data_IF_256439537324
#
_entry.id   IF_256439537324
#
_cell.length_a   1.000
_cell.length_b   1.000
_cell.length_c   1.000
_cell.angle_alpha   90.00
_cell.angle_beta   90.00
_cell.angle_gamma   90.00
#
_symmetry.space_group_name_H-M   'P 1'
#
loop_
_entity.id
_entity.type
_entity.pdbx_description
1 polymer ?
#
# COMPACT_ATOMS: atom_id res chain seq x y z
N UNK A 1 33.97 -12.59 -2.87
CA UNK A 1 33.72 -13.33 -1.68
C UNK A 1 33.41 -12.21 -0.11
N UNK A 2 32.92 -10.49 -0.77
CA UNK A 2 33.21 -9.87 -0.11
C UNK A 2 31.53 -9.12 0.38
N UNK A 3 30.33 -9.74 -0.18
CA UNK A 3 29.27 -9.12 0.07
C UNK A 3 28.16 -10.06 1.11
N UNK A 4 28.79 -10.80 1.89
CA UNK A 4 28.07 -11.30 3.05
C UNK A 4 28.36 -11.17 4.63
N UNK A 5 28.86 -9.91 4.94
CA UNK A 5 29.24 -9.82 6.43
C UNK A 5 28.35 -9.82 7.42
N UNK A 6 26.64 -9.64 7.41
CA UNK A 6 25.83 -9.47 7.91
C UNK A 6 24.56 -9.54 7.10
N UNK A 7 24.03 -10.31 6.50
CA UNK A 7 22.66 -10.56 6.06
C UNK A 7 21.38 -11.21 6.45
N UNK A 8 20.57 -10.69 7.12
CA UNK A 8 19.53 -11.51 7.52
C UNK A 8 18.59 -11.67 6.04
N UNK A 9 18.52 -13.18 5.46
CA UNK A 9 18.04 -13.75 4.76
C UNK A 9 16.72 -14.51 4.74
N UNK A 10 15.51 -14.17 4.47
CA UNK A 10 14.85 -15.08 4.26
C UNK A 10 14.31 -15.37 3.04
N UNK A 11 13.94 -17.13 3.20
CA UNK A 11 13.53 -17.52 2.06
C UNK A 11 12.21 -18.21 2.11
N UNK A 12 11.44 -18.48 1.25
CA UNK A 12 10.31 -19.26 0.97
C UNK A 12 10.09 -19.94 -0.29
N UNK A 13 9.83 -21.01 -0.14
CA UNK A 13 9.64 -22.09 -1.36
C UNK A 13 7.86 -22.24 -1.59
N UNK A 14 7.69 -21.76 -2.74
CA UNK A 14 6.05 -22.22 -3.49
C UNK A 14 6.04 -22.38 -4.66
N UNK A 15 5.46 -23.55 -4.68
CA UNK A 15 4.75 -24.05 -6.88
C UNK A 15 6.24 -23.76 -7.18
N UNK A 16 7.23 -24.35 -6.72
CA UNK A 16 8.61 -24.59 -7.19
C UNK A 16 9.38 -23.20 -7.61
N UNK A 17 9.09 -22.16 -7.23
CA UNK A 17 9.71 -20.63 -7.11
C UNK A 17 9.95 -20.57 -5.93
N UNK A 18 11.54 -19.75 -5.90
CA UNK A 18 12.03 -19.40 -4.20
C UNK A 18 11.87 -17.73 -4.07
N UNK A 19 11.19 -17.45 -2.83
CA UNK A 19 11.36 -15.98 -2.97
C UNK A 19 11.92 -16.09 -1.48
N UNK A 20 13.13 -14.74 -1.73
CA UNK A 20 13.99 -14.41 -1.14
C UNK A 20 13.92 -13.06 -0.97
N UNK A 21 14.25 -12.78 0.46
CA UNK A 21 14.61 -11.23 0.85
C UNK A 21 15.87 -11.07 1.41
N UNK A 22 16.76 -10.79 0.89
CA UNK A 22 18.54 -10.40 1.69
C UNK A 22 18.33 -8.54 2.24
N UNK A 23 18.46 -8.37 3.25
CA UNK A 23 19.19 -6.29 3.83
C UNK A 23 20.65 -6.91 3.77
N UNK A 24 21.48 -6.18 3.28
CA UNK A 24 22.90 -6.30 2.96
C UNK A 24 23.80 -5.04 3.33
N UNK A 25 24.78 -4.20 4.00
CA UNK A 25 25.52 -3.52 3.94
C UNK A 25 26.53 -3.58 2.85
N UNK A 26 26.63 -2.45 1.60
CA UNK A 26 28.00 -2.36 1.21
C UNK A 26 28.52 -1.19 1.28
N UNK A 27 30.00 -2.09 1.59
CA UNK A 27 31.05 -1.65 2.74
C UNK A 27 31.58 -0.78 1.85
N UNK A 28 32.17 -0.48 0.20
CA UNK A 28 32.36 -0.08 -0.64
C UNK A 28 31.93 1.12 -0.94
N UNK A 29 30.53 1.76 -0.74
CA UNK A 29 29.83 2.75 -1.30
C UNK A 29 29.38 2.33 -2.63
N UNK A 30 29.00 1.17 -3.24
CA UNK A 30 28.47 1.40 -4.36
C UNK A 30 26.93 1.25 -4.49
N UNK A 31 27.27 1.94 -6.00
CA UNK A 31 25.71 2.69 -6.62
C UNK A 31 24.88 1.19 -6.69
N UNK A 32 23.43 1.88 -6.52
CA UNK A 32 22.27 0.59 -6.81
C UNK A 32 22.75 -0.31 -8.10
N UNK A 33 23.46 0.76 -9.18
CA UNK A 33 23.44 0.41 -10.90
C UNK A 33 24.83 -0.39 -10.84
N UNK A 34 25.81 -0.39 -10.21
CA UNK A 34 26.46 -1.61 -9.91
C UNK A 34 26.73 -2.29 -9.67
N UNK A 35 25.75 -2.27 -8.20
CA UNK A 35 25.16 -3.79 -7.67
C UNK A 35 24.42 -4.52 -8.52
N UNK A 36 23.36 -3.78 -9.66
CA UNK A 36 22.92 -4.62 -10.38
C UNK A 36 23.37 -5.53 -11.25
N UNK A 37 24.31 -4.31 -12.22
CA UNK A 37 25.41 -4.73 -13.14
C UNK A 37 25.93 -6.42 -12.19
N UNK A 38 27.07 -5.82 -11.74
CA UNK A 38 27.29 -7.02 -11.14
C UNK A 38 26.91 -8.24 -10.56
N UNK A 39 25.16 -8.27 -10.01
CA UNK A 39 24.14 -9.39 -10.17
C UNK A 39 23.67 -9.71 -11.20
N UNK A 40 23.69 -9.03 -12.27
CA UNK A 40 23.38 -9.58 -13.47
C UNK A 40 23.50 -10.87 -14.09
N UNK A 41 25.01 -11.42 -14.30
CA UNK A 41 25.11 -12.84 -14.34
C UNK A 41 24.69 -14.01 -13.84
N UNK A 42 24.36 -13.67 -12.32
CA UNK A 42 23.86 -14.21 -11.68
C UNK A 42 21.72 -14.48 -12.03
N UNK A 43 21.57 -13.33 -12.16
CA UNK A 43 20.33 -13.50 -12.73
C UNK A 43 20.21 -14.36 -14.19
N UNK A 44 20.61 -14.16 -14.96
CA UNK A 44 20.64 -14.97 -16.24
C UNK A 44 20.86 -15.90 -16.15
N UNK A 45 22.34 -16.62 -15.16
CA UNK A 45 22.44 -18.19 -14.85
C UNK A 45 21.09 -18.84 -14.20
N UNK A 46 20.49 -18.11 -13.24
CA UNK A 46 19.15 -18.93 -11.91
C UNK A 46 18.28 -18.72 -12.68
N UNK A 47 17.72 -17.14 -13.98
CA UNK A 47 16.36 -17.04 -14.38
C UNK A 47 15.74 -16.29 -13.31
N UNK A 48 16.39 -15.27 -12.73
CA UNK A 48 15.86 -14.66 -11.58
C UNK A 48 15.08 -13.43 -12.18
N UNK A 49 14.19 -13.03 -10.92
CA UNK A 49 13.41 -11.86 -11.04
C UNK A 49 14.18 -11.01 -9.92
N UNK A 50 14.49 -9.64 -9.85
CA UNK A 50 15.08 -9.06 -8.80
C UNK A 50 14.59 -7.62 -8.72
N UNK A 51 15.30 -7.18 -7.86
CA UNK A 51 14.93 -5.84 -7.02
C UNK A 51 16.17 -5.49 -5.75
N UNK A 52 17.11 -4.53 -6.41
CA UNK A 52 17.26 -3.50 -5.33
C UNK A 52 16.94 -2.48 -4.95
N UNK A 53 16.80 -2.05 -3.73
CA UNK A 53 16.39 -0.82 -3.15
C UNK A 53 17.39 -0.61 -2.22
N UNK A 54 17.64 0.96 -1.87
CA UNK A 54 17.97 1.54 -1.04
C UNK A 54 17.07 1.61 0.21
N UNK A 55 17.33 1.58 1.65
CA UNK A 55 16.45 1.60 2.45
C UNK A 55 16.04 3.03 3.04
N UNK A 56 17.51 3.39 2.88
CA UNK A 56 17.53 4.91 2.95
C UNK A 56 16.51 6.23 2.85
N UNK A 57 16.51 5.11 1.01
CA UNK A 57 15.43 6.50 -0.39
C UNK A 57 14.32 5.80 0.03
N UNK A 58 13.55 7.01 0.74
CA UNK A 58 11.79 7.24 0.76
C UNK A 58 11.32 6.74 -0.82
N UNK A 59 10.16 6.22 -0.82
CA UNK A 59 8.97 6.33 -1.72
C UNK A 59 8.23 6.93 -1.99
N UNK A 60 8.65 7.60 -3.49
CA UNK A 60 7.25 8.47 -3.45
C UNK A 60 5.81 8.19 -3.80
N UNK A 61 4.82 8.59 -2.53
CA UNK A 61 3.64 8.47 -2.86
C UNK A 61 2.59 9.60 -3.03
N UNK A 62 1.59 9.04 -3.92
CA UNK A 62 0.61 10.04 -3.99
C UNK A 62 -0.35 8.96 -3.40
N UNK A 63 -1.19 9.84 -2.27
CA UNK A 63 -2.59 9.08 -1.67
C UNK A 63 -3.63 9.79 -2.30
N UNK A 64 -4.93 9.17 -2.81
CA UNK A 64 -5.78 9.31 -3.41
C UNK A 64 -7.11 9.13 -2.07
N UNK A 65 -7.89 9.98 -1.97
CA UNK A 65 -8.99 9.85 -0.44
C UNK A 65 -10.51 10.88 -1.43
N UNK A 66 -11.56 10.32 -0.75
CA UNK A 66 -13.24 10.80 -0.92
C UNK A 66 -13.56 11.44 0.09
N UNK A 67 -14.42 11.39 0.58
CA UNK A 67 -15.41 11.98 2.04
C UNK A 67 -14.65 11.30 3.07
N UNK A 68 -14.37 9.84 3.11
CA UNK A 68 -13.82 9.13 4.16
C UNK A 68 -12.24 9.92 4.28
N UNK A 69 -12.05 10.41 5.84
CA UNK A 69 -10.92 10.51 5.94
C UNK A 69 -9.81 9.61 6.96
N UNK A 70 -10.50 8.74 7.39
CA UNK A 70 -10.10 8.36 8.78
C UNK A 70 -8.59 7.61 8.32
N UNK A 71 -8.35 6.87 7.28
CA UNK A 71 -6.93 6.20 6.55
C UNK A 71 -6.16 7.47 6.42
N UNK A 72 -6.46 8.62 5.64
CA UNK A 72 -5.59 9.80 5.20
C UNK A 72 -5.12 10.10 6.53
N UNK A 73 -5.89 10.52 7.29
CA UNK A 73 -5.50 11.24 8.75
C UNK A 73 -4.37 10.25 8.95
N UNK A 74 -4.60 8.67 9.52
CA UNK A 74 -3.82 8.16 10.20
C UNK A 74 -2.37 8.06 9.45
N UNK A 75 -2.34 7.72 8.17
CA UNK A 75 -1.48 8.11 7.47
C UNK A 75 -0.07 9.51 7.22
N UNK A 76 -0.86 10.39 7.38
CA UNK A 76 -0.11 11.58 7.53
C UNK A 76 0.33 11.76 9.20
N UNK A 77 -0.61 10.99 10.15
CA UNK A 77 0.27 11.14 11.43
C UNK A 77 1.30 10.18 11.16
N UNK A 78 1.09 9.06 10.95
CA UNK A 78 2.63 8.14 11.11
C UNK A 78 3.68 8.69 10.22
N UNK A 79 3.34 9.67 8.99
CA UNK A 79 4.14 9.88 8.39
C UNK A 79 4.97 10.80 8.79
N UNK A 80 4.62 11.82 9.40
CA UNK A 80 4.67 12.97 10.02
C UNK A 80 5.42 12.74 11.65
N UNK A 81 5.34 11.90 11.91
CA UNK A 81 6.02 11.21 13.14
C UNK A 81 7.29 10.53 12.78
N UNK A 82 7.58 9.97 11.44
CA UNK A 82 8.27 9.20 11.01
C UNK A 82 7.89 7.53 10.82
N UNK A 83 6.92 6.96 11.70
CA UNK A 83 6.80 5.83 11.79
C UNK A 83 6.25 5.46 10.48
N UNK A 84 6.36 6.04 9.58
CA UNK A 84 5.76 5.23 7.79
C UNK A 84 7.23 5.90 6.76
N UNK A 85 7.77 5.71 6.56
CA UNK A 85 9.08 5.97 5.55
C UNK A 85 8.65 6.05 4.16
N UNK A 86 7.80 6.74 3.83
CA UNK A 86 7.58 7.65 2.71
C UNK A 86 7.83 8.52 2.38
N UNK A 87 7.24 9.12 1.24
CA UNK A 87 7.78 11.01 0.86
C UNK A 87 6.49 11.05 0.09
N UNK A 88 5.33 11.18 0.73
CA UNK A 88 4.21 11.79 0.28
C UNK A 88 4.49 12.98 -0.67
N UNK A 89 4.14 13.14 -2.04
CA UNK A 89 4.35 13.89 -3.02
C UNK A 89 3.37 14.88 -3.19
N UNK A 90 1.86 13.99 -3.07
CA UNK A 90 0.55 14.73 -3.17
C UNK A 90 -0.30 13.98 -3.04
N UNK A 91 -1.37 14.55 -2.37
CA UNK A 91 -2.67 14.03 -2.44
C UNK A 91 -3.84 14.52 -3.93
N UNK A 92 -4.36 13.47 -4.10
CA UNK A 92 -5.68 13.65 -5.01
C UNK A 92 -7.08 13.53 -4.79
N UNK A 93 -8.09 14.47 -4.94
CA UNK A 93 -9.67 13.82 -4.36
C UNK A 93 -10.25 14.46 -5.02
N UNK A 94 -11.57 13.70 -5.01
CA UNK A 94 -12.31 13.85 -6.24
C UNK A 94 -13.42 15.19 -5.17
N UNK A 95 -12.72 15.44 -4.00
CA UNK A 95 -13.99 16.51 -2.91
C UNK A 95 -13.01 17.14 -2.59
N UNK A 96 -13.14 18.75 -1.80
CA UNK A 96 -12.67 19.38 -1.03
C UNK A 96 -12.39 19.29 0.45
N UNK A 97 -12.71 18.34 0.77
CA UNK A 97 -13.12 17.77 2.98
C UNK A 97 -11.68 17.78 3.36
N UNK A 98 -10.53 17.64 2.38
CA UNK A 98 -9.15 17.39 3.47
C UNK A 98 -8.32 18.16 2.71
N UNK A 99 -8.70 19.02 2.17
CA UNK A 99 -7.45 20.11 1.36
C UNK A 99 -6.98 20.82 2.43
N UNK A 100 -7.37 21.43 3.39
CA UNK A 100 -6.81 22.03 4.63
C UNK A 100 -5.65 21.38 5.35
N UNK A 101 -6.56 19.79 5.40
CA UNK A 101 -5.32 19.54 6.58
C UNK A 101 -4.51 18.84 5.64
N UNK A 102 -4.41 18.36 4.26
CA UNK A 102 -3.39 18.51 3.66
C UNK A 102 -2.57 19.06 3.82
N UNK A 103 -2.83 20.29 3.11
CA UNK A 103 -1.81 21.49 3.01
C UNK A 103 -1.30 21.82 4.39
N UNK A 104 -1.83 21.73 5.49
CA UNK A 104 -1.49 21.77 6.53
C UNK A 104 -0.48 21.23 7.24
N UNK A 105 0.04 19.89 6.37
CA UNK A 105 1.00 19.19 6.33
C UNK A 105 2.05 19.78 5.30
N UNK A 106 2.19 20.60 4.30
CA UNK A 106 2.85 21.25 3.71
C UNK A 106 3.30 20.71 2.35
N UNK A 107 1.96 19.50 2.40
CA UNK A 107 1.50 18.43 1.30
C UNK A 107 0.45 19.55 0.17
N UNK A 108 0.88 19.22 -1.36
CA UNK A 108 -0.20 19.50 -2.19
C UNK A 108 -1.26 18.84 -2.66
N UNK A 109 -2.26 19.56 -2.81
CA UNK A 109 -3.46 18.81 -2.88
C UNK A 109 -4.21 19.27 -3.97
N UNK A 110 -4.73 18.44 -4.74
CA UNK A 110 -4.85 18.14 -5.96
C UNK A 110 -6.52 17.55 -6.36
N UNK A 111 -7.77 18.69 -6.23
CA UNK A 111 -8.83 18.71 -6.58
C UNK A 111 -9.08 18.26 -8.01
N UNK A 112 -9.62 16.83 -8.17
CA UNK A 112 -10.25 16.67 -9.56
C UNK A 112 -11.82 15.99 -9.82
N UNK A 113 -12.48 16.53 -9.69
CA UNK A 113 -13.78 16.18 -9.69
C UNK A 113 -14.02 15.07 -10.47
N UNK A 114 -14.85 14.44 -10.35
CA UNK A 114 -15.08 12.80 -11.19
C UNK A 114 -16.50 12.57 -11.52
N UNK A 115 -17.42 12.62 -12.60
CA UNK A 115 -18.38 12.47 -12.94
C UNK A 115 -18.19 11.36 -14.14
N UNK A 116 -19.24 10.83 -14.65
CA UNK A 116 -19.64 9.94 -15.44
C UNK A 116 -18.89 9.94 -16.62
N UNK A 117 -19.09 11.10 -16.91
CA UNK A 117 -18.88 11.98 -18.24
C UNK A 117 -17.45 12.43 -18.46
N UNK A 118 -16.67 12.79 -16.99
CA UNK A 118 -15.63 12.95 -17.50
C UNK A 118 -14.56 12.16 -17.03
N UNK A 119 -14.90 11.19 -16.51
CA UNK A 119 -14.04 9.80 -16.09
C UNK A 119 -12.56 9.73 -16.84
N UNK A 120 -12.74 9.67 -18.01
CA UNK A 120 -10.96 9.56 -18.94
C UNK A 120 -10.58 10.70 -18.75
N UNK A 121 -10.89 12.13 -18.79
CA UNK A 121 -10.43 13.23 -18.67
C UNK A 121 -9.65 13.30 -17.29
N UNK A 122 -10.30 13.08 -16.00
CA UNK A 122 -10.14 13.25 -15.03
C UNK A 122 -9.29 11.85 -14.33
N UNK A 123 -8.75 11.17 -14.40
CA UNK A 123 -8.05 9.95 -15.19
C UNK A 123 -6.59 10.29 -15.36
N UNK A 124 -6.69 11.11 -16.58
CA UNK A 124 -5.41 11.31 -17.76
C UNK A 124 -4.88 12.33 -17.03
N UNK A 125 -5.79 13.40 -16.21
CA UNK A 125 -5.19 14.32 -14.97
C UNK A 125 -4.50 13.89 -14.51
N UNK A 126 -5.00 12.75 -12.80
CA UNK A 126 -4.47 12.25 -11.96
C UNK A 126 -3.20 11.61 -12.34
N UNK A 127 -3.08 11.07 -13.76
CA UNK A 127 -2.01 9.96 -14.46
C UNK A 127 -0.42 11.17 -14.39
N UNK A 128 -1.27 12.57 -15.77
CA UNK A 128 -0.34 13.20 -15.07
C UNK A 128 0.37 13.86 -14.03
N UNK A 129 -0.67 14.53 -13.07
CA UNK A 129 0.36 14.33 -11.78
C UNK A 129 1.13 13.46 -11.48
N UNK A 130 0.74 12.24 -11.32
CA UNK A 130 1.60 11.33 -10.44
C UNK A 130 2.82 10.89 -11.61
N UNK A 131 3.39 11.35 -12.52
CA UNK A 131 4.40 11.25 -13.66
C UNK A 131 4.89 12.23 -13.25
N UNK A 132 4.16 13.14 -13.15
CA UNK A 132 5.13 14.89 -12.92
C UNK A 132 5.86 15.29 -11.49
N UNK A 133 5.00 14.44 -10.17
CA UNK A 133 5.85 14.06 -9.00
C UNK A 133 6.84 13.00 -9.11
N UNK A 134 6.64 12.50 -10.39
CA UNK A 134 7.34 11.09 -10.14
C UNK A 134 7.34 10.03 -9.16
N UNK A 135 5.84 9.98 -8.96
CA UNK A 135 5.20 8.65 -7.64
C UNK A 135 5.40 7.51 -8.32
N UNK A 136 6.01 6.67 -7.14
CA UNK A 136 6.21 5.24 -7.21
C UNK A 136 4.78 4.29 -6.98
N UNK A 137 3.90 4.75 -6.20
CA UNK A 137 2.94 4.13 -5.41
C UNK A 137 1.71 4.96 -5.64
N UNK A 138 0.96 4.66 -5.86
CA UNK A 138 -0.35 4.94 -5.67
C UNK A 138 -0.87 4.51 -3.98
N UNK A 139 -1.84 5.04 -3.38
CA UNK A 139 -2.21 4.59 -2.56
C UNK A 139 -3.87 5.13 -2.09
N UNK A 140 -4.87 4.49 -2.36
CA UNK A 140 -6.14 4.46 -2.68
C UNK A 140 -6.61 4.26 -0.57
N UNK A 141 -6.63 5.59 -0.12
CA UNK A 141 -7.03 5.90 0.90
C UNK A 141 -8.50 6.01 1.25
N UNK A 142 -8.89 5.10 0.81
CA UNK A 142 -11.03 5.25 1.09
C UNK A 142 -10.96 5.95 -0.60
N UNK A 143 -10.37 6.08 -1.66
CA UNK A 143 -10.91 6.74 -2.95
C UNK A 143 -11.88 5.77 -3.68
N UNK A 144 -13.41 6.66 -3.28
CA UNK A 144 -14.56 5.92 -4.02
C UNK A 144 -14.71 5.77 -5.09
N UNK A 145 -13.95 5.54 -5.91
CA UNK A 145 -14.02 5.49 -7.67
C UNK A 145 -13.22 4.27 -8.26
N UNK A 146 -13.78 3.98 -9.22
CA UNK A 146 -13.24 2.71 -9.67
C UNK A 146 -12.39 3.14 -11.07
N UNK A 147 -11.39 2.74 -10.57
CA UNK A 147 -10.19 3.09 -11.88
C UNK A 147 -10.25 2.37 -12.91
N UNK A 148 -9.60 3.31 -14.43
CA UNK A 148 -10.16 2.13 -15.78
C UNK A 148 -8.94 1.41 -15.83
N UNK A 149 -9.13 0.36 -16.72
CA UNK A 149 -8.38 -1.02 -16.82
C UNK A 149 -7.00 -0.34 -17.10
N UNK A 150 -6.92 0.92 -18.26
CA UNK A 150 -5.53 1.50 -18.43
C UNK A 150 -5.29 2.05 -17.49
N UNK A 151 -5.62 2.63 -16.19
CA UNK A 151 -4.95 3.06 -14.71
C UNK A 151 -4.15 1.93 -13.98
N UNK A 152 -4.83 1.25 -14.23
CA UNK A 152 -4.82 -0.59 -13.44
C UNK A 152 -3.12 -0.93 -14.58
N UNK A 153 -3.33 -0.78 -15.93
CA UNK A 153 -2.24 -1.65 -16.06
C UNK A 153 -0.81 -0.96 -16.00
N UNK A 154 -0.97 0.52 -16.54
CA UNK A 154 -0.10 1.83 -16.39
C UNK A 154 0.32 1.68 -14.81
N UNK A 155 0.15 1.15 -13.92
CA UNK A 155 0.65 1.20 -12.63
C UNK A 155 0.48 -0.30 -11.76
N UNK A 156 0.46 -1.51 -12.51
CA UNK A 156 0.33 -2.60 -12.90
C UNK A 156 1.36 -3.38 -11.23
N UNK A 157 0.95 -3.06 -10.24
CA UNK A 157 1.87 -3.75 -8.92
C UNK A 157 2.14 -2.83 -8.16
N UNK A 158 1.18 -1.18 -8.67
CA UNK A 158 1.66 0.17 -7.95
C UNK A 158 0.59 0.56 -7.12
N UNK A 159 -0.58 0.13 -7.11
CA UNK A 159 -1.71 0.88 -6.78
C UNK A 159 -2.22 -0.18 -5.20
N UNK A 160 -1.88 0.85 -4.10
CA UNK A 160 -2.58 -0.36 -2.71
C UNK A 160 -4.18 0.50 -2.75
N UNK A 161 -5.07 -0.88 -2.50
CA UNK A 161 -6.46 0.16 -1.95
C UNK A 161 -6.42 -0.47 -0.42
N UNK A 162 -7.76 -0.03 0.24
CA UNK A 162 -8.37 -0.37 1.25
C UNK A 162 -9.83 -0.93 1.13
N UNK A 163 -10.07 -1.97 1.12
CA UNK A 163 -11.29 -2.32 1.05
C UNK A 163 -11.72 -2.56 2.62
N UNK A 164 -13.17 -2.02 2.21
CA UNK A 164 -13.56 -1.72 4.03
C UNK A 164 -14.57 -3.43 4.46
N UNK A 165 -13.94 -4.68 3.71
CA UNK A 165 -14.58 -6.07 4.49
C UNK A 165 -13.23 -6.77 4.14
N UNK A 166 -13.31 -8.27 4.98
CA UNK A 166 -12.40 -9.54 5.39
C UNK A 166 -12.69 -9.68 3.76
N UNK A 167 -12.04 -9.54 2.59
CA UNK A 167 -12.16 -10.26 1.24
C UNK A 167 -11.91 -11.95 1.51
N UNK A 168 -12.78 -12.52 0.75
CA UNK A 168 -13.90 -12.11 -0.37
C UNK A 168 -15.26 -11.99 0.29
N UNK A 169 -15.43 -12.26 1.53
CA UNK A 169 -16.85 -11.65 1.95
C UNK A 169 -17.34 -10.14 1.58
N UNK A 170 -18.38 -9.88 1.71
CA UNK A 170 -19.03 -8.49 1.38
C UNK A 170 -18.98 -7.95 0.71
N UNK A 171 -18.27 -8.30 -1.11
CA UNK A 171 -18.26 -7.44 -1.91
C UNK A 171 -19.81 -6.24 -2.15
N UNK A 172 -18.57 -5.15 -2.73
CA UNK A 172 -19.87 -4.13 -2.77
C UNK A 172 -19.88 -3.37 -1.99
N UNK A 173 -21.05 -2.69 -2.23
CA UNK A 173 -21.67 -1.35 -0.96
C UNK A 173 -21.73 -1.54 0.37
N UNK A 174 -21.83 -0.94 1.03
CA UNK A 174 -22.15 -0.42 2.73
C UNK A 174 -21.95 -2.38 3.56
N UNK A 175 -20.40 -2.58 3.55
CA UNK A 175 -20.21 -3.94 3.68
C UNK A 175 -20.78 -4.21 5.26
N UNK A 176 -20.44 -3.22 6.31
CA UNK A 176 -20.86 -3.21 7.56
C UNK A 176 -22.68 -3.25 8.20
N UNK A 177 -23.13 -2.72 6.81
CA UNK A 177 -24.75 -2.58 7.24
C UNK A 177 -25.14 -4.07 6.44
N UNK A 178 -24.59 -4.98 5.64
CA UNK A 178 -25.05 -6.11 5.38
C UNK A 178 -24.39 -7.27 6.38
N UNK A 179 -23.22 -6.80 6.83
CA UNK A 179 -21.77 -7.42 8.41
C UNK A 179 -23.16 -7.72 9.66
N UNK A 180 -23.90 -6.42 10.13
CA UNK A 180 -24.44 -6.45 10.77
C UNK A 180 -26.34 -7.23 10.38
N UNK A 181 -26.70 -6.73 9.74
CA UNK A 181 -27.83 -7.73 9.25
C UNK A 181 -27.87 -9.31 9.28
N UNK A 182 -26.36 -9.82 9.15
CA UNK A 182 -26.43 -10.83 9.00
C UNK A 182 -26.03 -11.45 9.83
N UNK A 183 -25.98 -10.71 11.63
CA UNK A 183 -25.33 -11.02 12.76
C UNK A 183 -23.93 -11.87 12.55
N UNK A 184 -23.35 -11.70 12.27
CA UNK A 184 -21.57 -11.99 12.13
C UNK A 184 -20.60 -11.85 13.24
N UNK A 185 -19.80 -12.49 13.70
CA UNK A 185 -19.47 -12.00 14.53
C UNK A 185 -17.86 -11.65 14.66
N UNK A 186 -17.28 -11.75 13.65
CA UNK A 186 -15.91 -10.81 12.62
C UNK A 186 -16.35 -9.91 11.45
N UNK A 187 -15.98 -8.61 11.74
CA UNK A 187 -15.39 -7.43 10.71
C UNK A 187 -14.32 -7.38 9.99
N UNK A 188 -14.16 -7.18 9.09
CA UNK A 188 -12.15 -6.81 9.00
C UNK A 188 -12.30 -5.63 7.98
N UNK A 189 -11.14 -5.87 7.28
CA UNK A 189 -10.41 -4.62 6.02
C UNK A 189 -9.68 -5.30 5.28
N UNK A 190 -9.66 -5.66 4.14
CA UNK A 190 -8.31 -5.75 3.57
C UNK A 190 -7.64 -5.05 2.55
N UNK A 191 -6.21 -5.23 2.41
CA UNK A 191 -5.24 -3.82 1.49
C UNK A 191 -5.43 -4.85 0.54
N UNK A 192 -5.25 -4.60 -0.57
CA UNK A 192 -4.99 -5.26 -1.19
C UNK A 192 -3.97 -4.49 -2.86
N UNK A 193 -3.35 -5.29 -3.91
CA UNK A 193 -3.23 -4.41 -4.81
C UNK A 193 -4.53 -4.72 -6.03
N UNK A 194 -4.47 -3.00 -6.56
CA UNK A 194 -5.78 -2.96 -7.69
C UNK A 194 -5.40 -3.48 -8.88
N UNK A 195 -6.36 -3.86 -9.53
CA UNK A 195 -6.78 -5.07 -10.83
C UNK A 195 -7.31 -4.18 -11.80
N UNK A 196 -7.51 -4.77 -12.93
CA UNK A 196 -8.76 -4.43 -14.12
C UNK A 196 -10.43 -4.94 -13.02
N UNK A 197 -9.86 -6.10 -12.25
CA UNK A 197 -10.89 -6.97 -11.77
C UNK A 197 -11.44 -6.16 -10.22
N UNK A 198 -12.09 -5.47 -10.08
CA UNK A 198 -13.03 -5.05 -8.99
C UNK A 198 -12.91 -5.75 -7.46
N UNK A 199 -11.90 -5.24 -6.55
CA UNK A 199 -11.36 -6.22 -5.39
C UNK A 199 -11.25 -7.49 -5.41
N UNK A 200 -10.54 -7.63 -6.71
CA UNK A 200 -9.98 -9.32 -6.89
C UNK A 200 -8.30 -9.38 -6.84
N UNK A 201 -7.53 -8.39 -6.60
CA UNK A 201 -6.49 -7.68 -6.43
C UNK A 201 -5.85 -8.78 -5.68
N UNK A 202 -4.39 -8.93 -5.67
CA UNK A 202 -3.53 -9.41 -4.55
C UNK A 202 -3.38 -8.82 -3.17
N UNK A 203 -3.70 -9.81 -2.68
CA UNK A 203 -4.17 -9.37 -1.11
C UNK A 203 -2.67 -9.15 -0.46
N UNK A 204 -2.62 -8.20 0.35
CA UNK A 204 -1.15 -7.88 1.05
C UNK A 204 -1.47 -7.67 2.91
N UNK A 205 -2.18 -7.29 3.19
CA UNK A 205 -2.55 -7.11 4.78
C UNK A 205 -4.27 -7.69 4.80
N UNK A 206 -4.80 -8.34 5.99
CA UNK A 206 -5.92 -8.24 6.20
C UNK A 206 -5.80 -8.68 8.11
N UNK A 207 -6.97 -7.47 8.45
CA UNK A 207 -7.04 -7.72 9.72
C UNK A 207 -8.75 -8.08 10.09
N UNK A 208 -8.99 -8.55 11.43
CA UNK A 208 -10.02 -8.48 11.54
C UNK A 208 -10.38 -8.00 12.93
N UNK A 209 -11.75 -7.53 13.36
CA UNK A 209 -12.18 -7.46 15.06
C UNK A 209 -13.47 -8.15 15.25
N UNK A 210 -13.30 -8.41 16.58
CA UNK A 210 -14.40 -9.30 17.10
C UNK A 210 -15.66 -8.32 17.60
N UNK A 211 -16.74 -8.57 17.02
CA UNK A 211 -18.44 -7.78 17.55
C UNK A 211 -19.28 -8.64 18.15
N UNK A 212 -20.10 -7.66 18.95
CA UNK A 212 -20.99 -8.25 19.61
C UNK A 212 -22.77 -7.92 19.37
N UNK A 213 -23.58 -8.72 19.71
CA UNK A 213 -25.27 -8.42 19.55
C UNK A 213 -25.29 -6.80 20.25
N UNK A 214 -24.71 -6.45 21.26
CA UNK A 214 -24.65 -5.58 22.41
C UNK A 214 -24.42 -4.13 21.16
N UNK A 215 -23.68 -4.15 20.17
CA UNK A 215 -23.30 -3.28 18.95
C UNK A 215 -24.31 -2.59 18.40
N UNK A 216 -24.24 -1.55 17.90
CA UNK A 216 -25.05 -0.91 16.93
C UNK A 216 -24.34 -0.76 15.24
N UNK A 217 -24.89 -0.57 14.69
CA UNK A 217 -24.69 -0.45 13.05
C UNK A 217 -23.34 0.75 12.87
N UNK A 218 -23.25 1.93 13.34
CA UNK A 218 -22.40 2.76 13.78
C UNK A 218 -21.28 2.13 14.25
N UNK A 219 -21.02 1.13 15.59
CA UNK A 219 -20.15 0.84 15.84
C UNK A 219 -19.40 0.15 15.18
N UNK A 220 -19.68 -0.46 14.46
CA UNK A 220 -19.54 -1.51 13.39
C UNK A 220 -18.68 -0.65 12.43
N UNK A 221 -19.34 0.70 12.32
CA UNK A 221 -18.39 1.40 11.32
C UNK A 221 -16.97 2.16 11.58
N UNK A 222 -17.30 2.44 13.05
CA UNK A 222 -16.13 2.99 13.53
C UNK A 222 -15.06 1.68 13.96
N UNK A 223 -15.46 0.63 14.48
CA UNK A 223 -14.50 0.01 14.16
C UNK A 223 -13.56 -0.96 13.61
N UNK A 224 -14.63 -0.61 12.11
CA UNK A 224 -14.35 -1.08 11.04
C UNK A 224 -13.35 0.27 10.35
N UNK A 225 -13.43 1.28 10.42
CA UNK A 225 -12.51 2.43 10.25
C UNK A 225 -11.07 2.50 11.33
N UNK A 226 -11.23 1.69 12.33
CA UNK A 226 -9.66 2.09 13.26
C UNK A 226 -8.96 0.39 12.34
N UNK A 227 -9.66 -0.44 11.60
CA UNK A 227 -9.04 -2.02 11.31
C UNK A 227 -8.38 -1.59 9.92
N UNK A 228 -9.66 -0.87 9.04
CA UNK A 228 -9.46 0.12 8.05
C UNK A 228 -7.89 0.98 8.44
N UNK A 229 -7.79 1.88 9.01
CA UNK A 229 -6.36 2.56 9.03
C UNK A 229 -4.98 1.92 9.16
N UNK A 230 -5.19 0.47 9.92
CA UNK A 230 -4.39 -0.09 10.94
C UNK A 230 -3.90 -1.22 9.71
N UNK A 231 -4.71 -2.01 8.73
CA UNK A 231 -4.62 -2.86 7.66
C UNK A 231 -3.35 -1.78 6.25
N UNK A 232 -4.29 -0.79 5.59
CA UNK A 232 -3.83 -0.09 5.60
C UNK A 232 -1.99 0.44 5.65
N UNK A 233 -2.08 1.08 6.74
CA UNK A 233 -0.96 1.40 7.00
C UNK A 233 0.20 0.43 7.19
N UNK A 234 -0.02 -0.98 7.69
CA UNK A 234 0.63 -2.01 7.74
C UNK A 234 1.27 -2.52 6.13
N UNK A 235 0.31 -2.67 5.52
CA UNK A 235 0.06 -3.03 4.17
C UNK A 235 0.97 -2.17 3.09
N UNK A 236 1.41 -0.96 3.11
CA UNK A 236 2.32 0.35 2.64
C UNK A 236 3.66 -0.10 3.11
N UNK A 237 3.66 -0.15 4.85
CA UNK A 237 4.86 -0.07 5.15
C UNK A 237 5.40 -1.53 5.00
N UNK A 238 4.82 -2.74 4.90
CA UNK A 238 5.33 -4.11 3.76
C UNK A 238 6.31 -3.77 2.70
N UNK A 239 5.27 -2.86 1.78
CA UNK A 239 5.52 -2.44 0.49
C UNK A 239 6.86 -1.88 0.37
N UNK A 240 6.62 -0.98 1.13
CA UNK A 240 8.25 0.15 0.93
C UNK A 240 9.20 -0.27 1.74
N UNK A 241 9.32 -1.72 2.24
CA UNK A 241 10.53 -2.14 3.17
C UNK A 241 11.21 -3.29 1.89
N UNK A 242 10.31 -3.36 0.68
CA UNK A 242 10.52 -4.59 -0.25
C UNK A 242 10.47 -5.81 0.37
N UNK A 243 9.12 -5.99 1.59
CA UNK A 243 8.45 -7.60 1.95
C UNK A 243 7.67 -7.90 1.12
N UNK A 244 7.01 -7.33 0.11
CA UNK A 244 5.69 -8.50 -0.82
C UNK A 244 6.45 -8.51 -2.12
N UNK A 245 5.93 -9.60 -2.03
CA UNK A 245 6.44 -9.92 -3.77
C UNK A 245 5.43 -10.69 -4.38
N UNK A 246 4.77 -10.66 -5.73
CA UNK A 246 4.06 -10.69 -6.47
C UNK A 246 4.34 -12.39 -6.72
N UNK A 247 3.21 -13.14 -6.41
CA UNK A 247 3.11 -14.18 -7.39
C UNK A 247 1.80 -14.84 -7.40
N UNK A 248 1.81 -14.94 -8.97
CA UNK A 248 0.44 -14.81 -9.89
C UNK A 248 -0.56 -13.43 -9.23
N UNK A 249 -1.74 -14.42 -8.64
CA UNK A 249 -2.49 -13.65 -8.21
C UNK A 249 -2.67 -13.37 -6.54
N UNK A 250 -1.26 -13.79 -5.94
CA UNK A 250 -1.66 -13.84 -4.71
C UNK A 250 0.26 -13.15 -4.39
N UNK A 251 0.13 -12.79 -3.26
CA UNK A 251 1.64 -12.04 -2.60
C UNK A 251 2.07 -13.21 -1.48
N UNK A 252 3.10 -13.01 -1.47
CA UNK A 252 4.66 -13.52 -0.13
C UNK A 252 4.80 -12.43 0.25
N UNK A 253 4.71 -12.50 1.89
CA UNK A 253 4.45 -11.22 2.10
C UNK A 253 5.80 -11.76 4.15
N UNK A 254 6.57 -10.80 3.54
CA UNK A 254 7.81 -11.60 4.55
C UNK A 254 7.17 -11.10 5.65
N UNK A 255 7.78 -11.36 6.93
CA UNK A 255 7.40 -10.49 8.35
C UNK A 255 8.29 -9.29 8.27
N UNK A 256 8.75 -8.72 9.33
CA UNK A 256 8.97 -7.55 9.66
C UNK A 256 10.74 -8.18 10.26
N UNK A 257 11.78 -7.54 10.20
CA UNK A 257 12.83 -8.14 10.98
C UNK A 257 12.07 -7.53 12.05
N UNK A 258 13.43 -7.79 13.39
CA UNK A 258 12.78 -7.17 14.55
C UNK A 258 13.37 -6.26 14.80
N UNK A 259 14.51 -5.32 14.14
CA UNK A 259 14.57 -4.03 14.06
C UNK A 259 13.96 -2.85 13.23
N UNK A 260 12.75 -3.34 12.62
CA UNK A 260 12.00 -2.72 11.74
C UNK A 260 10.61 -2.16 12.37
N UNK A 261 10.42 -1.88 13.87
CA UNK A 261 9.55 -1.28 14.39
C UNK A 261 10.19 -0.92 15.41
N UNK A 262 11.46 -1.04 15.64
CA UNK A 262 12.59 -0.09 16.80
C UNK A 262 12.56 1.37 16.06
N UNK A 263 12.00 2.43 16.67
CA UNK A 263 11.88 3.63 16.40
C UNK A 263 13.31 4.06 17.18
N UNK A 264 14.10 4.49 16.40
CA UNK A 264 15.15 5.26 16.98
C UNK A 264 15.45 6.24 17.23
N UNK A 265 14.12 6.51 16.99
CA UNK A 265 13.97 8.49 16.76
C UNK A 265 12.94 8.65 18.15
N UNK A 266 13.57 8.27 19.00
CA UNK A 266 12.53 8.94 20.65
C UNK A 266 14.06 8.77 21.22
N UNK A 267 14.66 9.91 20.91
CA UNK A 267 15.80 10.97 21.61
C UNK A 267 15.62 12.36 22.09
#
# INVERSE_FOLDING_TARGET
DCLLSRGLGDVYKRQNHYFMRITFRSEEGQSLEDLRKEFQPLVDKYKMEFEFFDERAKRKVILMVSRFGHCLNDLLYRWGIGALPIDIVGVISNHLDFQKVVEGHGITYHHIKVTKENKAEAEAAQMRIVREAGAELIVLARYMQILSDEMCQQMSGRIINIHHSFLPSFKGGSPYKQAFERGVKLIGATSHFVTADLDEGPIIEQDIVRITHAQSPEDYVSLGRDVESQVLARAIHAYVHGRVFMNENKTIVFPPSPDSYSSESIG
#
